data_IF_195777832119
#
_entry.id   IF_195777832119
#
_cell.length_a   1.000
_cell.length_b   1.000
_cell.length_c   1.000
_cell.angle_alpha   90.00
_cell.angle_beta   90.00
_cell.angle_gamma   90.00
#
_symmetry.space_group_name_H-M   'P 1'
#
loop_
_entity.id
_entity.type
_entity.pdbx_description
1 polymer ?
#
# COMPACT_ATOMS: atom_id res chain seq x y z
N UNK A 1 3.82 -9.24 14.24
CA UNK A 1 3.31 -8.35 13.60
C UNK A 1 4.45 -7.67 11.96
N UNK A 2 3.99 -7.78 10.62
CA UNK A 2 4.41 -7.11 9.88
C UNK A 2 4.30 -5.96 9.18
N UNK A 3 4.39 -5.00 8.75
CA UNK A 3 4.00 -3.96 8.23
C UNK A 3 4.42 -4.55 6.19
N UNK A 4 3.08 -4.37 5.62
CA UNK A 4 3.11 -4.65 4.16
C UNK A 4 2.74 -3.60 3.20
N UNK A 5 3.97 -2.96 2.40
CA UNK A 5 3.32 -2.33 1.28
C UNK A 5 4.15 -2.46 -0.07
N UNK A 6 4.25 -1.82 -1.39
CA UNK A 6 4.73 -2.12 -1.99
C UNK A 6 6.01 -1.43 -2.24
N UNK A 7 6.80 -1.53 -3.31
CA UNK A 7 7.72 -1.45 -3.62
C UNK A 7 8.09 0.17 -4.47
N UNK A 8 6.80 1.15 -4.12
CA UNK A 8 6.95 2.61 -4.83
C UNK A 8 8.45 3.43 -4.16
N UNK A 9 8.52 4.31 -5.35
CA UNK A 9 9.58 4.79 -4.89
C UNK A 9 9.63 5.88 -3.26
N UNK A 10 8.79 6.30 -3.41
CA UNK A 10 8.51 6.88 -1.77
C UNK A 10 8.63 5.91 -0.90
N UNK A 11 8.00 4.67 -1.26
CA UNK A 11 7.93 3.65 0.42
C UNK A 11 9.43 3.19 0.50
N UNK A 12 10.41 2.98 -0.40
CA UNK A 12 11.62 2.44 -0.32
C UNK A 12 12.56 3.92 -0.85
N UNK A 13 12.16 4.60 -0.24
CA UNK A 13 12.67 5.89 0.04
C UNK A 13 13.90 5.51 1.17
N UNK A 14 15.37 6.26 1.35
CA UNK A 14 15.89 6.41 2.57
C UNK A 14 15.19 7.18 3.67
N UNK A 15 14.33 8.18 4.00
CA UNK A 15 13.98 8.75 4.73
C UNK A 15 12.50 8.11 5.26
N UNK A 16 12.19 7.38 4.35
CA UNK A 16 11.07 6.06 4.83
C UNK A 16 11.29 5.21 5.54
N UNK A 17 12.66 4.19 4.50
CA UNK A 17 13.43 3.47 5.60
C UNK A 17 14.12 3.35 6.75
N UNK A 18 14.19 4.81 6.86
CA UNK A 18 15.15 5.42 8.25
C UNK A 18 13.91 5.34 9.48
N UNK A 19 12.73 6.11 9.23
CA UNK A 19 11.59 6.33 9.90
C UNK A 19 10.96 4.53 10.60
N UNK A 20 10.73 3.93 9.49
CA UNK A 20 10.23 2.21 9.70
C UNK A 20 10.95 1.99 10.84
N UNK A 21 12.73 1.67 10.64
CA UNK A 21 13.44 1.27 11.41
C UNK A 21 13.78 1.48 12.43
N UNK A 22 13.66 2.89 12.59
CA UNK A 22 13.96 4.33 13.93
C UNK A 22 12.83 3.72 15.22
N UNK A 23 11.42 3.60 14.06
CA UNK A 23 9.86 2.82 15.20
C UNK A 23 10.59 1.44 15.21
N UNK A 24 11.31 0.66 14.66
CA UNK A 24 11.64 -0.67 15.31
C UNK A 24 10.15 -1.75 14.36
N UNK A 25 9.34 -1.33 13.07
CA UNK A 25 8.46 -1.75 12.66
C UNK A 25 9.23 -2.80 11.62
N UNK A 26 8.58 -4.09 11.97
CA UNK A 26 9.17 -5.13 10.77
C UNK A 26 8.35 -4.85 9.45
N UNK A 27 8.68 -4.93 8.81
CA UNK A 27 8.31 -4.94 7.64
C UNK A 27 9.10 -5.52 6.01
N UNK A 28 8.33 -5.41 5.30
CA UNK A 28 9.18 -6.34 4.41
C UNK A 28 9.94 -5.27 2.68
N UNK A 29 11.03 -5.87 2.99
CA UNK A 29 11.46 -4.72 2.81
C UNK A 29 11.54 -5.31 0.93
N UNK A 30 12.10 -3.89 0.07
CA UNK A 30 12.14 -4.13 -1.50
C UNK A 30 12.31 -5.67 -1.85
N UNK A 31 13.91 -6.26 -1.47
CA UNK A 31 14.05 -7.30 -1.84
C UNK A 31 13.51 -8.60 -2.16
N UNK A 32 12.57 -8.30 -0.63
CA UNK A 32 11.60 -9.59 -0.33
C UNK A 32 10.07 -9.39 -0.66
N UNK A 33 10.11 -8.32 -1.90
CA UNK A 33 8.90 -7.74 -2.78
C UNK A 33 9.11 -8.52 -4.17
N UNK A 34 8.29 -9.24 -4.43
CA UNK A 34 7.98 -9.68 -5.77
C UNK A 34 7.47 -8.25 -6.73
N UNK A 35 8.05 -7.85 -7.60
CA UNK A 35 7.76 -6.57 -8.76
C UNK A 35 5.95 -7.37 -9.45
N UNK A 36 5.46 -6.32 -9.15
CA UNK A 36 4.50 -6.27 -10.45
C UNK A 36 3.52 -7.83 -10.33
N UNK A 37 3.61 -8.00 -8.89
CA UNK A 37 2.32 -9.27 -8.81
C UNK A 37 0.94 -8.59 -8.02
N UNK A 38 0.14 -7.69 -8.56
CA UNK A 38 -1.13 -7.10 -7.64
C UNK A 38 -1.82 -8.44 -7.20
N UNK A 39 -1.79 -9.92 -7.37
CA UNK A 39 -2.46 -10.66 -6.61
C UNK A 39 -1.35 -11.00 -5.52
N UNK A 40 -0.30 -10.49 -5.09
CA UNK A 40 -0.31 -11.07 -4.21
C UNK A 40 -0.14 -9.91 -3.16
N UNK A 41 -0.67 -8.86 -3.28
CA UNK A 41 -0.70 -7.52 -2.29
C UNK A 41 -2.71 -7.95 -2.12
N UNK A 42 -2.63 -7.53 -0.76
CA UNK A 42 -3.59 -7.87 0.20
C UNK A 42 -4.67 -6.80 0.11
N UNK A 43 -4.00 -5.77 -0.10
CA UNK A 43 -4.73 -4.35 -0.41
C UNK A 43 -5.51 -4.90 -2.01
N UNK A 44 -4.43 -4.53 -2.88
CA UNK A 44 -4.93 -4.89 -4.46
C UNK A 44 -6.08 -5.80 -4.63
N UNK A 45 -5.68 -7.25 -4.59
CA UNK A 45 -6.54 -8.20 -4.69
C UNK A 45 -7.89 -8.12 -3.95
N UNK A 46 -8.04 -7.50 -2.96
CA UNK A 46 -8.80 -8.18 -1.49
C UNK A 46 -9.77 -6.60 -2.02
N UNK A 47 -8.75 -5.19 -0.32
CA UNK A 47 -9.73 -4.38 0.17
C UNK A 47 -10.19 -3.36 -1.24
N UNK A 48 -9.20 -3.57 -2.07
CA UNK A 48 -9.57 -2.61 -3.13
C UNK A 48 -10.96 -3.31 -4.34
N UNK A 49 -10.91 -4.09 -4.16
CA UNK A 49 -11.60 -5.15 -5.39
C UNK A 49 -12.80 -5.04 -4.87
N UNK A 50 -13.21 -5.03 -3.36
CA UNK A 50 -14.40 -5.09 -2.74
C UNK A 50 -14.85 -3.25 -2.61
N UNK A 51 -13.61 -2.39 -2.52
CA UNK A 51 -14.40 -1.39 -2.61
C UNK A 51 -15.04 -0.86 -4.17
N UNK A 52 -13.89 -1.19 -5.16
CA UNK A 52 -14.34 -0.84 -6.35
C UNK A 52 -15.84 -1.17 -6.50
N UNK A 53 -16.20 -2.38 -6.20
CA UNK A 53 -17.59 -3.05 -6.04
C UNK A 53 -19.08 -2.12 -5.94
N UNK A 54 -18.21 -1.65 -4.39
CA UNK A 54 -19.19 -0.69 -3.43
C UNK A 54 -19.29 0.84 -3.88
N UNK A 55 -18.19 1.24 -4.65
CA UNK A 55 -17.99 2.62 -5.07
C UNK A 55 -18.71 2.69 -6.69
N UNK A 56 -18.74 1.56 -7.68
CA UNK A 56 -19.08 0.94 -8.88
C UNK A 56 -21.01 1.91 -9.52
N UNK A 57 -21.74 1.93 -7.87
CA UNK A 57 -22.84 2.65 -8.47
C UNK A 57 -23.10 4.19 -7.66
N UNK A 58 -21.89 4.87 -7.38
CA UNK A 58 -21.61 6.34 -6.54
C UNK A 58 -21.28 6.97 -6.92
N UNK A 59 -21.99 7.68 -7.50
CA UNK A 59 -21.42 9.50 -8.01
C UNK A 59 -20.55 10.18 -6.92
N UNK A 60 -19.67 10.31 -7.29
CA UNK A 60 -18.59 11.15 -6.47
C UNK A 60 -18.66 12.62 -7.03
N UNK A 61 -18.98 13.66 -6.29
CA UNK A 61 -19.69 14.82 -6.67
C UNK A 61 -18.85 16.02 -5.90
N UNK A 62 -17.96 15.54 -5.23
CA UNK A 62 -16.60 16.42 -4.47
C UNK A 62 -15.66 15.60 -3.86
N UNK A 63 -14.10 16.21 -4.35
CA UNK A 63 -13.27 15.20 -3.36
C UNK A 63 -12.85 16.83 -2.31
N UNK A 64 -12.80 16.26 -1.29
CA UNK A 64 -12.16 17.48 -0.13
C UNK A 64 -10.89 17.04 -0.60
N UNK A 65 -9.74 18.08 -1.03
CA UNK A 65 -8.28 17.79 -0.63
C UNK A 65 -8.25 18.53 0.99
N UNK A 66 -7.38 17.50 1.08
CA UNK A 66 -6.62 17.79 3.18
C UNK A 66 -5.57 18.30 3.15
#
# INVERSE_FOLDING_TARGET
MVFYQDSASRHTSKQTLQFIKKEKVNFIDRDEWVPKFPDAAPMDFGIWGILKRRLQKRHVNSVIVL
#
